data_IF_147188682827
#
_entry.id   IF_147188682827
#
_cell.length_a   1.000
_cell.length_b   1.000
_cell.length_c   1.000
_cell.angle_alpha   90.00
_cell.angle_beta   90.00
_cell.angle_gamma   90.00
#
_symmetry.space_group_name_H-M   'P 1'
#
loop_
_entity.id
_entity.type
_entity.pdbx_description
1 polymer ?
#
# COMPACT_ATOMS: atom_id res chain seq x y z
N UNK A 1 -18.52 15.66 11.11
CA UNK A 1 -17.39 14.95 10.73
C UNK A 1 -17.14 15.15 9.75
N UNK A 2 -17.53 15.63 8.51
CA UNK A 2 -16.70 16.23 7.07
C UNK A 2 -15.52 16.47 7.72
N UNK A 3 -15.20 17.46 8.06
CA UNK A 3 -14.25 18.22 8.42
C UNK A 3 -13.22 17.55 8.84
N UNK A 4 -13.43 16.56 9.56
CA UNK A 4 -12.71 15.68 10.67
C UNK A 4 -11.89 14.39 9.81
N UNK A 5 -12.78 13.72 8.57
CA UNK A 5 -12.54 12.77 7.96
C UNK A 5 -11.38 13.81 6.61
N UNK A 6 -11.88 14.81 5.83
CA UNK A 6 -11.22 15.82 4.87
C UNK A 6 -9.32 15.81 5.81
N UNK A 7 -9.40 16.27 6.91
CA UNK A 7 -8.45 16.01 7.98
C UNK A 7 -7.47 15.34 7.75
N UNK A 8 -8.19 13.84 7.86
CA UNK A 8 -7.25 12.95 7.56
C UNK A 8 -6.96 12.40 6.38
N UNK A 9 -8.11 12.37 5.61
CA UNK A 9 -7.89 11.96 4.12
C UNK A 9 -6.42 13.13 3.28
N UNK A 10 -6.87 13.88 2.99
CA UNK A 10 -5.86 14.94 2.25
C UNK A 10 -5.10 14.78 2.79
N UNK A 11 -4.30 15.25 3.73
CA UNK A 11 -2.39 14.11 3.96
C UNK A 11 -2.31 12.77 3.54
N UNK A 12 -2.79 12.30 4.11
CA UNK A 12 -2.60 10.46 3.65
C UNK A 12 -2.69 10.43 1.70
N UNK A 13 -3.83 11.53 1.14
CA UNK A 13 -3.86 10.99 0.01
C UNK A 13 -2.40 12.03 -0.66
N UNK A 14 -1.91 13.21 0.02
CA UNK A 14 -0.75 13.64 -0.80
C UNK A 14 0.19 12.48 -0.56
N UNK A 15 0.72 11.95 0.81
CA UNK A 15 1.28 11.41 0.89
C UNK A 15 1.38 9.65 0.08
N UNK A 16 0.42 9.30 -0.09
CA UNK A 16 0.17 7.95 -1.06
C UNK A 16 0.86 8.48 -2.81
N UNK A 17 0.17 9.75 -2.85
CA UNK A 17 0.71 10.43 -4.31
C UNK A 17 2.42 10.49 -4.43
N UNK A 18 2.98 10.81 -3.80
CA UNK A 18 4.25 10.81 -3.32
C UNK A 18 5.16 9.92 -3.58
N UNK A 19 4.69 8.99 -3.51
CA UNK A 19 5.45 7.54 -3.28
C UNK A 19 5.74 7.05 -5.26
N UNK A 20 4.88 7.34 -6.08
CA UNK A 20 4.98 7.10 -7.25
C UNK A 20 5.54 7.95 -8.11
N UNK A 21 5.64 9.48 -7.50
CA UNK A 21 6.48 10.62 -7.65
C UNK A 21 7.45 9.89 -7.95
N UNK A 22 8.26 9.63 -6.42
CA UNK A 22 9.61 9.64 -6.04
C UNK A 22 10.26 8.20 -7.13
N UNK A 23 9.38 6.83 -7.50
CA UNK A 23 9.76 6.31 -8.69
C UNK A 23 10.12 6.49 -10.11
N UNK A 24 9.31 7.35 -10.72
CA UNK A 24 9.58 8.39 -11.40
C UNK A 24 10.90 9.46 -11.45
N UNK A 25 10.99 9.96 -10.52
CA UNK A 25 12.12 10.67 -10.38
C UNK A 25 13.61 9.37 -10.56
N UNK A 26 13.96 8.50 -10.14
CA UNK A 26 14.44 7.81 -9.78
C UNK A 26 14.78 7.21 -11.26
N UNK A 27 13.64 6.85 -11.59
CA UNK A 27 13.53 5.96 -13.47
C UNK A 27 14.34 7.27 -14.12
N UNK A 28 14.32 8.78 -13.84
CA UNK A 28 14.57 9.81 -14.95
C UNK A 28 16.13 9.97 -14.77
N UNK A 29 16.31 10.09 -13.13
CA UNK A 29 17.89 9.79 -13.18
C UNK A 29 18.61 8.44 -13.65
N UNK A 30 17.70 7.53 -13.90
CA UNK A 30 18.73 6.36 -13.99
C UNK A 30 18.64 6.29 -15.41
N UNK A 31 17.60 6.50 -16.37
CA UNK A 31 17.31 6.64 -18.02
C UNK A 31 18.28 7.68 -18.40
N UNK A 32 19.02 8.65 -17.69
CA UNK A 32 20.28 9.73 -18.02
C UNK A 32 21.57 9.12 -17.62
N UNK A 33 21.74 7.64 -17.66
CA UNK A 33 22.78 7.01 -16.71
C UNK A 33 23.63 6.36 -18.15
N UNK A 34 22.93 6.64 -19.47
CA UNK A 34 23.44 6.02 -20.56
C UNK A 34 23.24 4.47 -20.76
N UNK A 35 22.88 3.64 -19.86
CA UNK A 35 22.85 2.51 -19.63
C UNK A 35 21.51 1.82 -20.12
N UNK A 36 20.71 1.34 -20.76
CA UNK A 36 19.36 0.49 -20.36
C UNK A 36 19.44 -0.53 -19.14
N UNK A 37 20.51 -1.07 -18.99
CA UNK A 37 20.93 -2.09 -18.02
C UNK A 37 20.77 -1.54 -16.65
N UNK A 38 20.98 0.07 -16.28
CA UNK A 38 20.59 0.04 -14.60
C UNK A 38 19.31 0.67 -14.47
N UNK A 39 18.87 0.83 -15.59
CA UNK A 39 17.39 1.28 -15.64
C UNK A 39 16.47 0.10 -15.39
N UNK A 40 16.55 -1.30 -16.05
CA UNK A 40 16.73 -2.33 -15.71
C UNK A 40 16.56 -3.01 -14.20
N UNK A 41 17.89 -3.15 -13.69
CA UNK A 41 18.89 -3.63 -12.60
C UNK A 41 17.47 -2.41 -12.07
N UNK A 42 17.13 -1.46 -11.83
CA UNK A 42 16.80 -0.58 -10.83
C UNK A 42 15.41 -1.48 -10.66
N UNK A 43 14.33 -1.23 -11.79
CA UNK A 43 12.94 -1.94 -12.10
C UNK A 43 13.31 -2.95 -11.27
N UNK A 44 13.88 -4.25 -11.57
CA UNK A 44 14.21 -5.91 -10.76
C UNK A 44 14.20 -5.66 -9.15
N UNK A 45 15.09 -4.62 -9.31
CA UNK A 45 15.12 -4.56 -7.60
C UNK A 45 14.42 -3.92 -7.05
N UNK A 46 13.65 -2.62 -7.50
CA UNK A 46 11.77 -2.52 -6.90
C UNK A 46 11.19 -3.64 -7.10
N UNK A 47 11.11 -4.51 -7.66
CA UNK A 47 10.21 -5.69 -7.72
C UNK A 47 10.31 -6.20 -6.31
N UNK A 48 11.41 -6.82 -6.30
CA UNK A 48 12.01 -7.62 -5.25
C UNK A 48 12.00 -7.02 -4.11
N UNK A 49 12.31 -5.32 -3.68
CA UNK A 49 11.71 -5.10 -2.06
C UNK A 49 9.75 -4.72 -2.14
N UNK A 50 9.39 -4.43 -3.53
CA UNK A 50 8.01 -4.22 -3.06
C UNK A 50 7.36 -5.85 -3.04
N UNK A 51 8.20 -6.65 -3.26
CA UNK A 51 7.36 -8.05 -3.16
C UNK A 51 7.69 -8.58 -1.63
N UNK A 52 8.86 -8.16 -1.16
CA UNK A 52 9.01 -7.88 0.36
C UNK A 52 8.38 -7.16 1.40
N UNK A 53 8.62 -6.01 0.84
CA UNK A 53 7.49 -5.30 1.95
C UNK A 53 6.45 -4.96 1.99
N UNK A 54 5.77 -5.69 0.82
CA UNK A 54 4.17 -5.62 0.87
C UNK A 54 3.98 -6.68 2.09
N UNK A 55 4.66 -7.59 2.03
CA UNK A 55 3.95 -8.59 3.25
C UNK A 55 4.11 -7.99 4.38
N UNK A 56 4.87 -6.60 4.76
CA UNK A 56 5.00 -6.66 5.79
C UNK A 56 4.14 -4.79 6.21
N UNK A 57 2.99 -4.99 5.25
CA UNK A 57 2.06 -3.33 5.16
C UNK A 57 1.14 -3.39 6.16
N UNK A 58 1.07 -4.79 6.74
CA UNK A 58 0.08 -5.23 7.99
C UNK A 58 0.65 -3.98 9.04
N UNK A 59 1.64 -4.00 9.65
CA UNK A 59 2.83 -3.59 10.52
C UNK A 59 1.79 -1.81 10.94
N UNK A 60 2.02 -1.29 9.47
CA UNK A 60 0.86 0.09 9.19
C UNK A 60 -0.58 -0.03 9.88
N UNK A 61 -1.48 -1.11 9.00
CA UNK A 61 -2.55 -1.19 9.38
C UNK A 61 -3.10 -1.60 10.98
N UNK A 62 -2.68 -2.58 11.03
CA UNK A 62 -2.56 -3.07 12.33
C UNK A 62 -2.64 -2.28 13.65
N UNK A 63 -1.02 -1.36 13.56
CA UNK A 63 -0.77 -0.26 14.61
C UNK A 63 -1.87 0.76 14.67
N UNK A 64 -1.91 1.06 13.24
CA UNK A 64 -3.17 2.41 12.90
C UNK A 64 -4.50 1.73 13.64
N UNK A 65 -5.10 0.72 13.74
CA UNK A 65 -6.80 0.11 14.19
C UNK A 65 -6.38 0.22 15.78
N UNK A 66 -5.23 -0.60 16.21
CA UNK A 66 -5.06 -0.83 18.03
C UNK A 66 -4.85 0.50 18.38
N UNK A 67 -4.17 1.69 17.83
CA UNK A 67 -3.28 2.60 18.02
C UNK A 67 -5.05 3.55 18.42
N UNK A 68 -5.58 3.59 17.45
CA UNK A 68 -7.01 4.49 17.16
C UNK A 68 -7.94 4.18 18.28
N UNK A 69 -8.05 2.60 18.35
CA UNK A 69 -9.19 2.23 19.71
C UNK A 69 -8.27 2.63 21.38
N UNK A 70 -7.07 2.38 21.41
CA UNK A 70 -6.38 3.05 22.66
C UNK A 70 -6.74 4.85 22.92
N UNK A 71 -5.84 4.84 21.76
CA UNK A 71 -6.49 6.61 21.97
C UNK A 71 -8.23 6.90 21.94
N UNK A 72 -9.03 6.21 21.63
CA UNK A 72 -10.32 6.65 21.54
C UNK A 72 -10.70 6.18 23.52
N UNK A 73 -10.11 5.11 23.99
CA UNK A 73 -10.31 4.45 25.19
C UNK A 73 -9.29 5.63 26.21
N UNK A 74 -8.56 6.32 25.85
CA UNK A 74 -7.83 7.42 26.67
C UNK A 74 -6.71 7.13 27.28
N UNK A 75 -6.75 5.61 27.17
CA UNK A 75 -5.45 4.98 27.33
C UNK A 75 -4.30 5.08 26.98
N UNK A 76 -3.67 6.46 26.56
CA UNK A 76 -2.17 6.76 26.15
C UNK A 76 -1.24 5.81 27.09
N UNK A 77 -1.33 4.42 27.59
CA UNK A 77 -0.23 3.61 27.99
C UNK A 77 -0.26 2.74 27.21
N UNK A 78 -1.27 1.85 26.95
CA UNK A 78 -1.62 1.06 25.89
C UNK A 78 -0.95 1.95 24.33
N UNK A 79 -1.53 2.99 24.19
CA UNK A 79 -0.90 3.56 22.88
C UNK A 79 0.41 3.58 22.45
N UNK A 80 1.39 4.01 23.61
CA UNK A 80 2.87 3.75 24.16
C UNK A 80 3.15 1.93 23.69
N UNK A 81 2.52 1.31 24.35
CA UNK A 81 2.79 -0.07 24.17
C UNK A 81 3.16 -0.61 22.71
N UNK A 82 1.86 -0.15 22.11
CA UNK A 82 1.38 -0.76 20.51
C UNK A 82 2.22 -0.49 19.95
N UNK A 83 2.76 1.36 20.08
CA UNK A 83 4.15 1.55 19.36
C UNK A 83 5.28 0.61 19.74
N UNK A 84 5.35 0.61 20.87
CA UNK A 84 6.93 -0.18 21.24
C UNK A 84 7.09 -1.59 20.36
N UNK A 85 5.76 -2.05 20.56
CA UNK A 85 5.52 -3.70 20.30
C UNK A 85 5.85 -3.38 18.34
N UNK A 86 5.29 -2.92 17.98
CA UNK A 86 5.40 -2.57 16.81
C UNK A 86 6.33 -2.13 16.00
N UNK A 87 7.11 -1.28 16.78
CA UNK A 87 8.85 -1.00 16.57
C UNK A 87 9.87 -1.99 16.86
N UNK A 88 9.36 -2.76 17.45
CA UNK A 88 10.84 -4.10 17.89
C UNK A 88 9.94 -5.07 16.95
N UNK A 89 8.87 -5.10 16.39
CA UNK A 89 8.67 -6.32 15.76
C UNK A 89 9.03 -5.96 14.26
N UNK A 90 8.67 -4.33 13.88
CA UNK A 90 9.67 -3.93 12.74
C UNK A 90 11.28 -4.01 12.43
N UNK A 91 11.73 -3.46 14.03
CA UNK A 91 12.96 -3.49 13.70
C UNK A 91 13.52 -5.16 13.81
N UNK A 92 12.75 -5.90 14.67
CA UNK A 92 13.04 -7.41 14.73
C UNK A 92 13.07 -7.71 13.10
N UNK A 93 11.93 -7.79 12.23
CA UNK A 93 12.13 -8.39 11.34
C UNK A 93 13.24 -7.75 10.22
N UNK A 94 13.13 -6.32 10.32
CA UNK A 94 14.13 -5.65 9.85
C UNK A 94 15.28 -6.50 10.12
N UNK A 95 15.81 -7.20 10.81
CA UNK A 95 17.46 -7.55 11.32
C UNK A 95 16.81 -8.58 10.22
N UNK A 96 16.48 -9.80 10.58
CA UNK A 96 16.10 -11.16 9.85
C UNK A 96 16.13 -10.53 8.68
N UNK A 97 15.56 -9.90 7.90
CA UNK A 97 15.87 -9.77 6.38
C UNK A 97 17.19 -9.65 6.06
N UNK A 98 18.19 -8.58 7.06
CA UNK A 98 19.36 -8.64 6.52
C UNK A 98 20.41 -9.18 6.73
N UNK A 99 19.90 -10.26 7.97
CA UNK A 99 20.70 -11.62 8.36
C UNK A 99 20.14 -12.86 6.96
N UNK A 100 19.14 -12.63 6.41
CA UNK A 100 19.02 -13.46 5.52
C UNK A 100 19.38 -12.70 4.11
N UNK A 101 19.71 -11.62 3.54
CA UNK A 101 20.17 -11.50 2.39
C UNK A 101 20.28 -11.94 1.50
N UNK A 102 21.32 -12.89 1.74
CA UNK A 102 22.21 -13.95 0.80
C UNK A 102 20.93 -14.82 0.29
N UNK A 103 20.06 -15.88 1.11
CA UNK A 103 19.41 -16.54 0.70
C UNK A 103 17.55 -15.75 0.00
N UNK A 104 17.21 -14.65 0.51
CA UNK A 104 16.57 -13.91 -0.48
C UNK A 104 16.88 -13.61 -1.48
N UNK A 105 18.19 -13.01 -2.06
CA UNK A 105 18.67 -12.46 -3.00
C UNK A 105 18.84 -13.87 -4.06
N UNK A 106 19.36 -14.80 -3.74
CA UNK A 106 18.97 -16.22 -4.42
C UNK A 106 17.49 -16.56 -5.15
N UNK A 107 16.25 -16.70 -3.36
CA UNK A 107 15.17 -17.24 -4.02
C UNK A 107 14.62 -16.36 -5.22
N UNK A 108 14.82 -14.77 -5.14
CA UNK A 108 14.28 -13.67 -5.92
C UNK A 108 14.64 -13.75 -7.16
N UNK A 109 16.36 -13.93 -7.13
CA UNK A 109 17.05 -13.96 -8.67
C UNK A 109 16.77 -15.15 -9.14
N UNK A 110 16.53 -15.99 -8.65
CA UNK A 110 15.30 -17.63 -9.29
C UNK A 110 14.49 -17.30 -9.95
N UNK A 111 13.63 -16.42 -9.12
CA UNK A 111 11.99 -16.31 -9.17
C UNK A 111 12.01 -15.66 -10.48
N UNK A 112 12.65 -14.16 -10.65
CA UNK A 112 12.62 -12.89 -11.83
C UNK A 112 13.41 -13.58 -12.77
N UNK A 113 14.50 -14.38 -12.90
CA UNK A 113 15.51 -15.20 -13.80
C UNK A 113 15.75 -14.11 -15.19
N UNK A 114 16.04 -13.04 -15.08
CA UNK A 114 16.07 -11.93 -16.21
C UNK A 114 17.10 -12.55 -17.01
N UNK A 115 16.63 -12.51 -18.43
CA UNK A 115 17.66 -12.96 -19.80
C UNK A 115 19.41 -12.57 -19.78
N UNK A 116 19.21 -10.85 -19.03
CA UNK A 116 20.74 -10.82 -19.19
C UNK A 116 21.52 -10.64 -17.82
N UNK A 117 22.04 -11.68 -17.12
CA UNK A 117 23.19 -11.88 -16.35
C UNK A 117 23.29 -10.82 -15.83
N UNK A 118 24.35 -9.57 -16.49
CA UNK A 118 24.23 -8.31 -16.22
C UNK A 118 23.48 -7.97 -15.36
N UNK A 119 22.08 -7.66 -16.07
CA UNK A 119 21.06 -6.98 -14.99
C UNK A 119 20.74 -7.41 -13.77
N UNK A 120 20.98 -8.88 -13.75
CA UNK A 120 20.57 -9.85 -12.28
C UNK A 120 22.03 -8.92 -11.28
N UNK A 121 23.13 -9.17 -11.97
CA UNK A 121 24.15 -8.05 -11.37
C UNK A 121 24.02 -7.10 -10.39
N UNK A 122 23.67 -6.66 -11.70
CA UNK A 122 23.55 -4.86 -11.19
C UNK A 122 22.05 -5.05 -9.70
N UNK A 123 21.41 -5.95 -10.38
CA UNK A 123 19.93 -5.75 -9.12
C UNK A 123 20.56 -6.66 -7.88
N UNK A 124 21.54 -7.30 -8.16
CA UNK A 124 21.91 -7.90 -6.89
C UNK A 124 22.69 -7.01 -6.19
N UNK A 125 23.50 -5.81 -6.40
CA UNK A 125 24.51 -5.41 -5.85
C UNK A 125 23.14 -3.65 -5.44
N UNK A 126 21.95 -3.50 -5.77
CA UNK A 126 21.22 -2.41 -5.56
C UNK A 126 20.39 -3.19 -4.14
N UNK A 127 20.21 -4.70 -4.19
CA UNK A 127 19.55 -5.39 -3.38
C UNK A 127 20.20 -5.34 -2.16
N UNK A 128 21.66 -5.50 -2.41
CA UNK A 128 22.44 -5.93 -1.16
C UNK A 128 22.50 -4.18 -0.51
N UNK A 129 22.99 -3.12 -1.07
CA UNK A 129 22.95 -2.18 -0.36
C UNK A 129 21.70 -1.25 0.17
N UNK A 130 20.30 -2.25 -0.11
CA UNK A 130 19.03 -0.82 0.08
C UNK A 130 18.42 -1.87 1.31
N UNK A 131 18.79 -3.19 1.35
CA UNK A 131 18.55 -4.36 2.40
C UNK A 131 19.27 -3.81 3.87
N UNK A 132 20.05 -2.94 3.89
CA UNK A 132 20.22 -2.23 5.24
C UNK A 132 19.13 -1.26 5.34
N UNK A 133 18.26 -0.82 4.84
CA UNK A 133 17.50 -0.07 4.91
C UNK A 133 16.13 -0.81 5.13
N UNK A 134 16.33 -2.02 5.52
CA UNK A 134 14.63 -3.07 6.07
C UNK A 134 13.95 -2.15 6.81
N UNK A 135 15.15 -2.54 8.63
CA UNK A 135 14.77 -2.14 9.91
C UNK A 135 14.06 -0.85 9.53
N UNK A 136 14.91 0.25 8.97
CA UNK A 136 13.66 1.80 9.05
C UNK A 136 12.64 2.08 8.11
N UNK A 137 12.24 1.17 7.13
CA UNK A 137 11.20 1.01 6.55
C UNK A 137 10.13 0.49 7.05
N UNK A 138 10.20 -0.62 7.53
CA UNK A 138 9.54 -1.37 8.54
C UNK A 138 8.73 -0.56 9.80
N UNK A 139 9.99 0.28 10.21
CA UNK A 139 9.71 0.76 11.44
C UNK A 139 9.04 2.04 10.87
N UNK A 140 9.14 2.83 9.78
CA UNK A 140 8.06 3.90 9.07
C UNK A 140 6.96 3.37 8.95
N UNK A 141 6.78 2.03 8.87
CA UNK A 141 5.25 1.79 8.57
C UNK A 141 4.41 1.31 9.82
N UNK A 142 5.22 1.12 10.91
CA UNK A 142 4.63 1.31 12.33
C UNK A 142 4.24 2.50 12.76
N UNK A 143 5.01 3.42 12.66
CA UNK A 143 5.26 5.21 13.30
C UNK A 143 4.03 5.15 12.20
N UNK A 144 4.27 5.10 11.11
CA UNK A 144 3.12 5.89 9.88
C UNK A 144 1.79 5.56 10.65
N UNK A 145 1.53 3.82 10.95
CA UNK A 145 0.37 3.47 11.41
C UNK A 145 -0.26 3.94 13.06
N UNK A 146 0.77 4.33 13.81
CA UNK A 146 1.16 4.93 14.92
C UNK A 146 0.39 6.50 14.71
N UNK A 147 1.26 7.23 14.11
CA UNK A 147 0.30 8.71 14.15
C UNK A 147 -0.75 8.58 13.70
N UNK A 148 -1.19 7.82 12.40
CA UNK A 148 -2.21 8.20 12.03
C UNK A 148 -3.44 7.40 13.04
N UNK A 149 -2.90 6.88 13.93
CA UNK A 149 -4.04 6.03 15.09
C UNK A 149 -4.05 7.23 15.98
N UNK A 150 -2.97 8.16 16.33
CA UNK A 150 -3.04 9.23 17.01
C UNK A 150 -3.84 10.43 16.41
N UNK A 151 -4.67 10.32 15.20
CA UNK A 151 -5.50 11.39 14.69
C UNK A 151 -5.02 12.62 14.07
N UNK A 152 -3.36 11.88 13.74
CA UNK A 152 -2.65 12.98 12.89
C UNK A 152 -1.85 12.64 11.52
N UNK A 153 -2.24 12.31 10.62
CA UNK A 153 -1.99 12.12 8.97
C UNK A 153 -1.01 12.89 8.50
N UNK A 154 -1.19 14.25 9.00
CA UNK A 154 0.16 15.61 8.47
C UNK A 154 1.38 14.78 8.91
N UNK A 155 2.05 13.97 9.98
CA UNK A 155 3.02 13.31 10.10
C UNK A 155 3.49 12.37 9.51
N UNK A 156 2.61 11.88 8.75
CA UNK A 156 3.07 10.58 7.59
C UNK A 156 2.92 11.51 6.39
N UNK A 157 2.37 12.34 5.90
CA UNK A 157 2.96 13.25 4.78
C UNK A 157 4.05 14.04 5.61
N UNK A 158 4.76 14.71 6.02
CA UNK A 158 5.71 15.28 6.53
C UNK A 158 7.24 14.09 6.63
N UNK A 159 7.06 13.54 6.81
CA UNK A 159 7.60 11.40 7.18
C UNK A 159 7.93 11.57 5.31
N UNK A 160 7.10 11.18 4.45
CA UNK A 160 6.97 11.45 3.24
C UNK A 160 8.03 12.10 2.56
N UNK A 161 7.63 13.66 2.50
CA UNK A 161 8.01 14.16 1.94
C UNK A 161 9.87 14.78 2.18
N UNK A 162 10.19 14.48 3.79
CA UNK A 162 11.28 14.31 3.67
C UNK A 162 12.39 13.14 3.34
N UNK A 163 11.75 11.76 3.49
CA UNK A 163 11.97 10.72 2.78
C UNK A 163 12.56 11.19 1.07
N UNK A 164 11.30 11.73 0.25
CA UNK A 164 11.07 11.98 -1.00
C UNK A 164 12.59 13.27 -1.31
N UNK A 165 12.50 13.77 -0.58
CA UNK A 165 13.46 15.45 -1.04
C UNK A 165 14.92 14.91 -0.71
N UNK A 166 14.97 14.43 0.55
CA UNK A 166 16.54 13.69 0.74
C UNK A 166 16.79 12.69 -0.06
N UNK A 167 15.83 11.77 -0.41
CA UNK A 167 16.47 10.56 -1.81
C UNK A 167 16.75 11.50 -2.92
N UNK A 168 15.80 12.51 -3.43
CA UNK A 168 15.91 13.11 -4.91
C UNK A 168 17.49 14.06 -4.92
N UNK A 169 17.53 14.48 -3.42
CA UNK A 169 18.78 15.32 -3.29
C UNK A 169 20.27 14.27 -3.42
N UNK A 170 20.00 13.25 -2.44
CA UNK A 170 21.44 12.47 -2.60
C UNK A 170 21.43 11.41 -3.43
N UNK A 171 20.66 11.31 -4.41
CA UNK A 171 20.56 10.74 -5.36
C UNK A 171 21.15 11.31 -6.58
N UNK A 172 20.55 12.86 -6.73
CA UNK A 172 21.08 13.66 -7.75
C UNK A 172 22.56 13.71 -7.27
N UNK A 173 23.20 14.25 -6.02
CA UNK A 173 24.54 14.65 -5.36
C UNK A 173 25.08 13.42 -5.74
N UNK A 174 25.00 11.93 -5.37
CA UNK A 174 25.83 10.68 -5.61
C UNK A 174 25.85 10.44 -7.05
N UNK A 175 24.95 10.14 -7.69
CA UNK A 175 24.85 9.82 -9.29
C UNK A 175 26.18 11.38 -9.97
N UNK A 176 25.56 12.53 -10.28
CA UNK A 176 26.28 13.55 -11.13
C UNK A 176 27.23 14.49 -10.59
N UNK A 177 27.46 14.10 -9.18
CA UNK A 177 28.84 14.94 -8.81
C UNK A 177 29.92 14.19 -7.93
N UNK A 178 29.13 12.82 -7.25
CA UNK A 178 30.43 12.26 -6.83
C UNK A 178 30.53 10.73 -7.86
N UNK A 179 29.58 10.69 -9.28
CA UNK A 179 29.93 9.71 -10.30
C UNK A 179 29.75 8.35 -9.74
N UNK A 180 28.94 8.23 -8.74
CA UNK A 180 28.78 6.45 -7.88
C UNK A 180 27.62 5.85 -9.15
N UNK A 181 27.14 6.19 -10.20
CA UNK A 181 26.05 5.64 -10.56
C UNK A 181 25.44 4.73 -10.04
N UNK A 182 25.08 3.71 -10.00
CA UNK A 182 23.72 2.68 -9.67
C UNK A 182 23.85 2.60 -8.38
N UNK A 183 25.07 2.58 -7.46
CA UNK A 183 25.09 2.83 -6.10
C UNK A 183 24.66 4.26 -5.54
N UNK A 184 24.93 5.29 -6.12
CA UNK A 184 24.60 6.36 -5.93
C UNK A 184 22.92 6.11 -5.32
N UNK A 185 22.45 6.22 -6.70
CA UNK A 185 21.27 5.54 -6.17
C UNK A 185 20.88 4.99 -5.07
N UNK A 186 21.12 3.84 -5.15
CA UNK A 186 21.10 2.44 -4.30
C UNK A 186 21.19 3.96 -2.74
N UNK A 187 22.58 4.15 -2.56
CA UNK A 187 22.83 4.85 -1.19
C UNK A 187 21.70 5.82 -0.78
N UNK A 188 21.35 6.88 -1.94
CA UNK A 188 20.70 8.08 -1.47
C UNK A 188 19.54 7.91 -0.99
N UNK A 189 18.81 6.48 -1.70
CA UNK A 189 17.54 5.93 -1.32
C UNK A 189 17.63 5.02 0.24
N UNK A 190 19.03 4.68 0.18
CA UNK A 190 19.15 4.04 2.09
C UNK A 190 18.66 4.74 2.74
N UNK A 191 19.56 6.22 2.54
CA UNK A 191 20.01 7.27 3.35
C UNK A 191 18.71 8.13 3.78
N UNK A 192 17.90 8.50 2.58
CA UNK A 192 16.62 8.54 2.90
C UNK A 192 15.69 8.05 3.57
N UNK A 193 15.76 6.63 3.78
CA UNK A 193 14.94 5.53 4.54
C UNK A 193 15.26 6.02 5.96
N UNK A 194 16.70 6.27 6.82
CA UNK A 194 16.87 6.08 7.74
C UNK A 194 16.64 7.76 7.89
N UNK A 195 16.75 8.67 7.32
CA UNK A 195 16.81 9.96 7.97
C UNK A 195 15.12 10.24 7.63
N UNK A 196 13.93 9.78 7.20
CA UNK A 196 12.38 9.59 7.50
C UNK A 196 12.29 8.69 8.56
N UNK A 197 13.21 7.53 9.33
CA UNK A 197 13.10 7.01 10.63
C UNK A 197 13.28 7.83 11.94
N UNK A 198 14.34 8.41 11.82
CA UNK A 198 14.65 9.62 12.31
C UNK A 198 13.84 10.75 13.06
N UNK A 199 13.69 10.97 11.70
CA UNK A 199 12.40 12.26 11.19
C UNK A 199 11.06 11.74 12.07
N UNK A 200 10.36 10.71 11.90
CA UNK A 200 9.88 10.08 12.57
C UNK A 200 9.83 10.33 14.10
N UNK A 201 10.67 9.35 14.63
CA UNK A 201 11.50 9.82 16.02
C UNK A 201 11.34 11.32 16.81
N UNK A 202 11.64 12.32 15.74
CA UNK A 202 11.63 13.60 16.30
C UNK A 202 10.37 14.12 16.66
N UNK A 203 9.44 13.80 15.75
CA UNK A 203 7.89 14.00 15.37
C UNK A 203 7.18 13.81 16.71
N UNK A 204 7.96 12.31 17.19
CA UNK A 204 7.49 12.12 18.95
C UNK A 204 7.34 12.47 19.75
N UNK A 205 8.87 12.94 20.10
CA UNK A 205 8.78 13.56 21.02
C UNK A 205 7.82 14.52 21.47
N UNK A 206 7.21 15.12 20.38
CA UNK A 206 5.97 16.58 20.69
C UNK A 206 4.71 15.77 21.55
N UNK A 207 4.85 14.59 21.68
CA UNK A 207 3.96 13.68 21.84
C UNK A 207 4.46 13.20 23.17
N UNK A 208 3.74 13.57 24.44
CA UNK A 208 3.75 13.18 26.24
C UNK A 208 3.48 11.16 26.28
N UNK A 209 4.49 10.73 25.81
CA UNK A 209 4.31 9.21 25.95
C UNK A 209 4.87 8.14 27.38
N UNK A 210 4.03 8.16 27.66
CA UNK A 210 4.13 7.45 29.03
C UNK A 210 5.26 6.22 28.93
N UNK A 211 6.21 6.36 29.95
CA UNK A 211 7.18 5.37 30.41
C UNK A 211 6.86 3.91 30.18
N UNK A 212 7.20 2.98 29.80
CA UNK A 212 6.81 1.45 29.47
C UNK A 212 7.89 1.24 30.14
N UNK A 213 7.99 -0.36 31.03
CA UNK A 213 9.21 -1.42 30.85
C UNK A 213 8.92 -2.28 29.50
N UNK A 214 10.15 -3.20 29.34
CA UNK A 214 10.26 -4.01 28.13
C UNK A 214 9.38 -5.47 28.53
N UNK A 215 9.16 -5.70 29.99
CA UNK A 215 8.13 -6.74 30.11
C UNK A 215 7.04 -6.17 30.05
N UNK A 216 6.05 -5.41 30.18
CA UNK A 216 4.68 -5.15 29.80
C UNK A 216 4.62 -4.96 27.85
N UNK A 217 6.08 -4.38 27.65
CA UNK A 217 5.76 -4.69 25.91
C UNK A 217 6.16 -6.23 25.56
N UNK A 218 7.04 -6.69 26.19
CA UNK A 218 6.53 -8.33 25.67
C UNK A 218 5.76 -9.12 26.53
N UNK A 219 4.31 -8.62 27.29
CA UNK A 219 3.43 -9.85 27.82
C UNK A 219 3.00 -10.47 26.66
N UNK A 220 2.71 -11.57 26.78
CA UNK A 220 2.14 -13.26 25.98
C UNK A 220 0.97 -12.47 25.88
N UNK A 221 0.05 -12.22 26.31
CA UNK A 221 -1.46 -12.25 26.11
C UNK A 221 -1.67 -11.27 25.37
N UNK A 222 -0.79 -10.10 25.36
CA UNK A 222 -0.77 -8.92 24.54
C UNK A 222 -0.66 -8.63 23.48
N UNK A 223 0.93 -9.41 22.91
CA UNK A 223 1.67 -9.73 21.78
C UNK A 223 0.97 -10.96 21.19
N UNK A 224 -0.16 -11.94 22.03
CA UNK A 224 -0.43 -12.96 21.11
C UNK A 224 -2.52 -12.19 20.42
N UNK A 225 -2.73 -11.22 20.85
CA UNK A 225 -3.74 -10.34 20.22
C UNK A 225 -2.75 -9.60 19.02
N UNK A 226 -1.92 -8.63 19.33
CA UNK A 226 -1.44 -7.98 18.59
C UNK A 226 -0.76 -8.95 17.24
N UNK A 227 -0.28 -10.02 16.85
CA UNK A 227 0.08 -10.82 15.88
C UNK A 227 -1.12 -11.70 15.43
N UNK A 228 -1.83 -11.47 16.67
CA UNK A 228 -3.22 -11.96 15.91
C UNK A 228 -4.40 -11.15 14.55
N UNK A 229 -4.04 -10.00 14.77
CA UNK A 229 -4.16 -9.17 13.73
C UNK A 229 -3.87 -8.46 12.96
N UNK A 230 -2.36 -8.36 13.51
CA UNK A 230 -1.50 -8.55 12.08
C UNK A 230 -1.46 -9.80 10.99
N UNK A 231 -1.57 -10.56 11.73
CA UNK A 231 -1.33 -11.93 10.84
C UNK A 231 -3.01 -12.27 9.89
N UNK A 232 -3.81 -11.50 10.46
CA UNK A 232 -5.03 -11.56 9.72
C UNK A 232 -4.90 -10.28 8.63
N UNK A 233 -4.28 -9.05 8.62
CA UNK A 233 -4.35 -8.27 8.19
C UNK A 233 -2.99 -8.81 7.08
N UNK A 234 -2.07 -9.17 7.22
CA UNK A 234 -1.19 -10.11 6.45
C UNK A 234 -1.73 -10.94 5.53
N UNK A 235 -2.66 -12.02 6.16
CA UNK A 235 -3.06 -13.01 5.00
C UNK A 235 -4.25 -12.35 3.77
N UNK A 236 -4.73 -11.33 4.82
CA UNK A 236 -5.50 -10.68 3.55
C UNK A 236 -5.19 -9.69 2.58
N UNK A 237 -3.93 -9.28 2.44
CA UNK A 237 -2.70 -8.61 2.06
C UNK A 237 -2.28 -9.72 1.04
N UNK A 238 -1.50 -10.91 1.19
CA UNK A 238 -1.27 -12.02 0.35
C UNK A 238 -2.56 -12.34 -0.68
N UNK A 239 -3.40 -12.65 -0.16
CA UNK A 239 -5.48 -12.65 -1.01
C UNK A 239 -5.29 -11.54 -2.10
N UNK A 240 -4.87 -10.19 -1.81
CA UNK A 240 -4.98 -9.32 -2.62
C UNK A 240 -3.95 -8.97 -3.54
N UNK A 241 -2.50 -9.66 -2.81
CA UNK A 241 -1.12 -9.87 -4.11
C UNK A 241 -1.18 -10.71 -4.90
N UNK A 242 -1.98 -12.39 -4.66
CA UNK A 242 -2.17 -13.06 -5.89
C UNK A 242 -3.20 -12.89 -6.33
N UNK A 243 -4.18 -11.76 -6.23
CA UNK A 243 -5.12 -11.94 -7.57
C UNK A 243 -4.39 -10.67 -8.48
N UNK A 244 -3.55 -9.89 -8.18
CA UNK A 244 -2.72 -8.67 -8.82
C UNK A 244 -1.95 -9.45 -9.55
N UNK A 245 -1.03 -10.63 -8.72
CA UNK A 245 -0.18 -11.03 -9.61
C UNK A 245 -0.85 -11.87 -10.88
N UNK A 246 -2.10 -12.87 -10.04
CA UNK A 246 -2.61 -13.93 -11.64
C UNK A 246 -3.09 -12.83 -12.76
N UNK A 247 -3.84 -11.56 -12.13
CA UNK A 247 -4.27 -10.55 -13.50
C UNK A 247 -3.32 -10.46 -14.13
N UNK A 248 -1.67 -9.79 -13.93
CA UNK A 248 -0.50 -9.51 -14.61
C UNK A 248 0.09 -10.97 -15.27
N UNK A 249 -0.20 -11.88 -15.11
CA UNK A 249 0.15 -13.03 -15.44
C UNK A 249 -0.46 -13.72 -17.22
N UNK A 250 -1.76 -13.72 -16.57
CA UNK A 250 -2.90 -14.07 -17.33
C UNK A 250 -3.08 -13.09 -18.48
N UNK A 251 -3.07 -11.67 -18.18
CA UNK A 251 -2.59 -10.83 -19.42
C UNK A 251 -0.92 -11.19 -20.13
N UNK A 252 -0.24 -11.50 -19.10
CA UNK A 252 1.36 -11.89 -20.35
C UNK A 252 0.69 -12.88 -21.06
N UNK A 253 -0.14 -14.12 -20.71
CA UNK A 253 0.03 -14.83 -21.28
C UNK A 253 -0.67 -15.39 -22.84
N UNK A 254 -1.97 -13.40 -23.22
CA UNK A 254 -2.17 -13.16 -24.41
C UNK A 254 -1.30 -12.23 -25.07
N UNK A 255 -0.24 -12.61 -24.73
CA UNK A 255 0.82 -11.31 -25.42
C UNK A 255 0.87 -9.92 -24.93
N UNK A 256 2.00 -9.72 -25.42
CA UNK A 256 2.57 -8.12 -25.56
C UNK A 256 1.84 -7.33 -25.16
N UNK A 257 1.30 -7.03 -26.40
CA UNK A 257 0.23 -5.61 -26.71
C UNK A 257 -1.08 -5.96 -25.75
N UNK A 258 -1.73 -6.85 -25.03
CA UNK A 258 -2.69 -7.34 -24.11
C UNK A 258 -2.14 -6.83 -22.54
N UNK A 259 -1.07 -6.82 -22.69
CA UNK A 259 -0.03 -6.83 -21.11
C UNK A 259 -0.17 -5.69 -20.69
N UNK A 260 0.65 -4.76 -22.22
CA UNK A 260 0.72 -3.45 -22.23
C UNK A 260 -0.63 -2.31 -21.79
N UNK A 261 -1.96 -2.92 -22.46
CA UNK A 261 -3.20 -2.65 -22.56
C UNK A 261 -3.67 -2.40 -20.92
N UNK A 262 -3.48 -3.94 -20.40
CA UNK A 262 -3.62 -4.33 -19.27
C UNK A 262 -3.29 -3.34 -17.87
N UNK A 263 -1.61 -3.31 -18.55
CA UNK A 263 -0.80 -2.38 -17.78
C UNK A 263 -0.93 -0.73 -17.57
N UNK A 264 -1.84 -0.60 -18.70
CA UNK A 264 -1.85 0.91 -18.91
C UNK A 264 -3.53 1.23 -18.41
N UNK A 265 -4.51 0.26 -18.50
CA UNK A 265 -5.93 0.32 -18.31
C UNK A 265 -5.37 0.36 -16.29
N UNK A 266 -4.65 -0.14 -15.86
CA UNK A 266 -4.38 -0.67 -14.26
C UNK A 266 -3.95 0.57 -13.54
N UNK A 267 -3.14 1.98 -14.22
CA UNK A 267 -2.80 2.83 -13.82
C UNK A 267 -4.23 3.88 -13.91
N UNK A 268 -5.18 3.69 -14.19
CA UNK A 268 -6.23 3.97 -13.91
C UNK A 268 -7.02 3.88 -12.19
N UNK A 269 -7.17 2.60 -12.10
CA UNK A 269 -7.01 1.71 -11.18
C UNK A 269 -6.07 2.62 -10.07
N UNK A 270 -5.03 2.09 -10.01
CA UNK A 270 -3.98 2.99 -9.25
C UNK A 270 -4.23 4.31 -8.70
N UNK A 271 -4.40 5.36 -9.52
CA UNK A 271 -4.92 6.59 -9.38
C UNK A 271 -5.96 6.35 -8.45
N UNK A 272 -7.19 5.95 -8.45
CA UNK A 272 -8.27 6.14 -8.18
C UNK A 272 -8.15 5.38 -6.40
N UNK A 273 -7.24 3.99 -6.58
CA UNK A 273 -6.76 3.63 -5.23
C UNK A 273 -6.21 4.24 -4.18
N UNK A 274 -5.44 4.89 -4.72
CA UNK A 274 -4.37 6.07 -3.83
C UNK A 274 -5.37 7.27 -2.98
N UNK A 275 -6.18 7.76 -4.29
CA UNK A 275 -7.14 8.41 -3.51
C UNK A 275 -8.37 7.86 -2.40
N UNK A 276 -8.80 6.80 -2.73
CA UNK A 276 -9.55 6.12 -1.80
C UNK A 276 -8.68 5.47 -0.24
N UNK A 277 -7.61 5.28 -0.89
CA UNK A 277 -6.84 4.91 0.66
C UNK A 277 -7.12 6.19 2.12
N UNK A 278 -6.46 7.12 0.64
CA UNK A 278 -6.36 8.00 2.30
C UNK A 278 -8.22 8.44 2.92
N UNK A 279 -8.98 8.12 2.35
CA UNK A 279 -10.63 8.22 3.13
C UNK A 279 -10.39 6.79 4.26
N UNK A 280 -9.81 5.72 3.54
CA UNK A 280 -9.88 4.62 4.02
C UNK A 280 -8.75 4.78 5.31
N UNK A 281 -7.70 5.27 5.70
CA UNK A 281 -6.63 5.97 6.74
C UNK A 281 -7.91 6.70 7.38
N UNK A 282 -8.47 7.96 6.77
CA UNK A 282 -9.27 8.27 8.22
C UNK A 282 -10.01 7.38 8.50
N UNK A 283 -10.71 6.40 8.25
CA UNK A 283 -11.75 5.50 8.78
C UNK A 283 -11.09 4.58 9.76
N UNK A 284 -9.99 4.42 9.23
CA UNK A 284 -8.99 4.17 10.27
C UNK A 284 -9.24 4.28 11.72
N UNK A 285 -8.72 5.30 11.08
CA UNK A 285 -7.88 6.38 12.67
C UNK A 285 -9.71 6.97 13.18
N UNK A 286 -10.42 6.86 12.35
CA UNK A 286 -11.39 7.58 13.74
C UNK A 286 -12.64 6.40 13.66
N UNK A 287 -13.18 5.72 12.98
CA UNK A 287 -13.71 4.42 13.71
C UNK A 287 -13.04 3.63 14.52
N UNK A 288 -11.55 3.88 14.57
CA UNK A 288 -10.99 3.34 15.98
C UNK A 288 -11.35 3.90 16.91
N UNK A 289 -10.83 5.17 16.65
CA UNK A 289 -11.25 6.37 17.82
C UNK A 289 -12.76 5.91 18.10
N UNK A 290 -13.80 5.83 17.83
CA UNK A 290 -15.10 6.01 18.21
C UNK A 290 -15.37 4.58 18.84
N UNK A 291 -14.73 3.62 18.16
CA UNK A 291 -15.02 2.22 19.20
C UNK A 291 -13.99 2.06 20.08
N UNK A 292 -12.88 2.88 20.32
CA UNK A 292 -12.24 2.51 21.59
C UNK A 292 -13.24 3.77 22.57
N UNK A 293 -13.34 4.59 22.60
CA UNK A 293 -14.63 5.50 23.01
C UNK A 293 -15.40 4.89 23.27
N UNK A 294 -16.22 3.99 22.53
CA UNK A 294 -17.52 3.19 22.77
C UNK A 294 -18.67 4.20 22.25
N UNK A 295 -18.65 5.15 21.19
CA UNK A 295 -19.55 6.33 21.07
C UNK A 295 -19.88 5.50 19.55
N UNK A 296 -20.70 4.91 19.88
CA UNK A 296 -21.32 4.32 18.71
C UNK A 296 -22.06 5.07 17.74
N UNK A 297 -22.96 6.12 17.83
CA UNK A 297 -22.98 6.72 17.32
C UNK A 297 -22.17 7.96 16.58
N UNK A 298 -21.76 8.32 16.73
CA UNK A 298 -20.71 8.76 15.89
C UNK A 298 -19.64 8.05 15.12
N UNK A 299 -19.24 6.84 15.72
CA UNK A 299 -18.66 5.69 14.40
C UNK A 299 -20.22 5.39 13.54
N UNK A 300 -21.22 5.43 14.03
CA UNK A 300 -21.88 4.81 12.56
C UNK A 300 -22.37 6.63 11.75
N UNK A 301 -22.29 7.58 12.33
CA UNK A 301 -22.05 9.12 11.38
C UNK A 301 -21.30 8.89 10.68
N UNK A 302 -19.70 8.28 11.19
CA UNK A 302 -18.49 8.65 10.31
C UNK A 302 -18.71 7.57 9.61
N UNK A 303 -18.71 5.98 9.20
CA UNK A 303 -18.94 5.35 8.40
C UNK A 303 -20.01 5.78 7.28
N UNK A 304 -21.39 6.37 7.71
CA UNK A 304 -22.33 6.77 6.84
C UNK A 304 -21.42 8.08 6.11
N UNK A 305 -20.49 8.72 6.58
CA UNK A 305 -20.07 10.18 5.93
C UNK A 305 -18.70 9.56 4.98
N UNK A 306 -17.88 8.34 5.10
CA UNK A 306 -16.85 8.07 4.18
C UNK A 306 -17.83 7.28 3.31
N UNK A 307 -18.18 6.43 3.46
CA UNK A 307 -19.51 6.48 2.23
C UNK A 307 -19.74 6.97 1.41
N UNK A 308 -20.42 8.14 2.01
CA UNK A 308 -20.86 9.44 1.11
C UNK A 308 -19.31 10.12 -0.53
N UNK A 309 -18.38 9.97 0.96
CA UNK A 309 -17.21 10.46 0.39
C UNK A 309 -17.04 9.84 -0.47
N UNK A 310 -16.58 8.36 -0.42
CA UNK A 310 -16.41 7.43 -1.42
C UNK A 310 -16.98 7.50 -2.80
N UNK A 311 -18.46 7.43 -2.36
CA UNK A 311 -19.54 7.40 -3.90
C UNK A 311 -19.15 9.08 -4.39
N UNK A 312 -19.02 9.71 -4.06
CA UNK A 312 -18.52 11.21 -4.73
C UNK A 312 -17.55 10.80 -5.45
N UNK A 313 -16.51 10.69 -4.52
CA UNK A 313 -15.56 10.70 -5.47
C UNK A 313 -15.31 9.84 -6.83
N UNK A 314 -16.44 8.75 -6.20
CA UNK A 314 -16.08 7.21 -7.43
C UNK A 314 -17.18 7.91 -8.55
N UNK A 315 -17.97 8.89 -8.48
CA UNK A 315 -18.80 9.48 -9.37
C UNK A 315 -17.96 10.49 -10.04
N UNK A 316 -16.71 11.32 -9.06
CA UNK A 316 -16.27 12.58 -10.41
C UNK A 316 -15.34 11.64 -10.84
N UNK A 317 -14.46 10.54 -10.51
CA UNK A 317 -13.67 9.89 -11.04
C UNK A 317 -14.42 9.13 -12.12
N UNK A 318 -15.29 8.44 -12.31
CA UNK A 318 -16.20 7.73 -13.23
C UNK A 318 -16.46 8.62 -14.55
N UNK A 319 -16.68 9.95 -13.87
CA UNK A 319 -17.47 10.87 -15.11
C UNK A 319 -16.09 11.59 -15.97
N UNK A 320 -14.95 11.69 -15.24
CA UNK A 320 -13.62 12.31 -15.49
C UNK A 320 -12.59 11.21 -16.54
N UNK A 321 -13.30 9.95 -16.07
CA UNK A 321 -12.62 8.67 -17.31
C UNK A 321 -13.10 8.42 -18.12
N UNK A 322 -14.95 8.92 -18.28
CA UNK A 322 -15.98 9.01 -19.48
C UNK A 322 -15.70 10.17 -20.45
N UNK A 323 -15.11 11.56 -19.78
CA UNK A 323 -14.71 12.90 -20.56
C UNK A 323 -13.57 12.91 -21.44
N UNK A 324 -12.66 12.39 -20.13
CA UNK A 324 -11.15 12.97 -20.69
C UNK A 324 -10.42 11.05 -20.99
N UNK A 325 -10.55 10.04 -21.32
CA UNK A 325 -10.19 8.99 -20.83
C UNK A 325 -9.22 8.74 -22.19
N UNK A 326 -9.23 9.15 -23.73
CA UNK A 326 -8.61 9.17 -24.64
C UNK A 326 -7.42 9.96 -24.88
N UNK A 327 -7.54 11.35 -23.95
CA UNK A 327 -6.82 11.86 -23.54
C UNK A 327 -5.54 11.34 -22.41
N UNK A 328 -6.26 10.86 -21.31
CA UNK A 328 -5.47 10.32 -20.62
C UNK A 328 -4.44 9.04 -20.80
N UNK A 329 -5.19 8.22 -21.75
CA UNK A 329 -4.26 7.55 -22.33
C UNK A 329 -3.37 7.82 -22.83
N UNK A 330 -3.45 8.85 -23.81
CA UNK A 330 -2.06 9.32 -24.56
C UNK A 330 -1.62 10.10 -23.89
N UNK A 331 -1.57 10.18 -22.72
CA UNK A 331 -0.45 11.04 -21.69
C UNK A 331 0.53 10.06 -21.08
N UNK A 332 -0.59 8.52 -21.03
CA UNK A 332 0.37 7.43 -20.14
C UNK A 332 1.21 6.55 -21.75
N UNK A 333 1.28 6.54 -22.95
CA UNK A 333 1.67 6.11 -23.53
C UNK A 333 1.53 6.36 -24.95
N UNK A 334 2.89 6.81 -25.63
CA UNK A 334 2.60 6.89 -27.10
C UNK A 334 2.73 6.10 -28.15
N UNK A 335 2.82 4.97 -27.72
CA UNK A 335 2.22 3.85 -28.32
C UNK A 335 0.39 3.66 -29.15
N UNK A 336 0.54 4.57 -29.87
CA UNK A 336 -1.02 4.36 -30.46
C UNK A 336 -1.62 3.18 -30.65
N UNK A 337 -1.08 2.11 -31.25
CA UNK A 337 -1.50 0.64 -30.91
C UNK A 337 -1.95 0.52 -29.91
N UNK A 338 -1.40 0.54 -28.69
CA UNK A 338 -2.22 0.21 -26.96
C UNK A 338 -2.90 0.95 -26.83
N UNK A 339 -2.63 2.24 -27.16
CA UNK A 339 -4.11 3.09 -26.97
C UNK A 339 -4.96 3.28 -27.36
N UNK A 340 -4.94 2.22 -28.95
CA UNK A 340 -6.35 2.22 -29.84
C UNK A 340 -6.62 0.42 -29.15
N UNK A 341 -5.92 -0.26 -28.67
CA UNK A 341 -6.67 -1.29 -28.00
C UNK A 341 -7.07 -1.36 -26.93
N UNK A 342 -6.75 -0.82 -26.32
CA UNK A 342 -7.71 0.10 -24.84
C UNK A 342 -8.27 0.00 -25.12
N UNK A 343 -9.13 0.85 -26.14
CA UNK A 343 -10.34 1.10 -25.90
C UNK A 343 -11.32 0.22 -25.88
N UNK A 344 -11.08 -0.88 -26.39
CA UNK A 344 -12.14 -2.42 -26.39
C UNK A 344 -12.14 -2.74 -25.43
N UNK A 345 -11.65 -2.45 -23.98
CA UNK A 345 -11.21 -2.81 -22.25
C UNK A 345 -11.30 -1.50 -21.86
N UNK A 346 -11.75 -0.67 -21.75
CA UNK A 346 -11.79 0.95 -21.32
C UNK A 346 -12.96 1.21 -20.34
N UNK A 347 -14.07 0.45 -21.12
CA UNK A 347 -15.14 0.64 -19.78
C UNK A 347 -15.13 -0.48 -18.52
N UNK A 348 -14.59 -1.35 -18.70
CA UNK A 348 -13.92 -2.21 -17.10
C UNK A 348 -13.35 -1.04 -16.55
N UNK A 349 -12.52 -0.31 -17.40
CA UNK A 349 -11.33 0.43 -15.72
C UNK A 349 -12.43 1.50 -15.63
N UNK A 350 -13.07 2.09 -16.22
CA UNK A 350 -14.10 3.49 -15.86
C UNK A 350 -15.69 2.85 -15.05
N UNK A 351 -15.80 1.89 -14.77
CA UNK A 351 -16.41 0.90 -14.02
C UNK A 351 -15.80 0.66 -12.36
N UNK A 352 -14.14 0.41 -12.60
CA UNK A 352 -13.82 0.56 -11.42
C UNK A 352 -14.24 1.34 -10.05
N UNK A 353 -14.41 2.57 -10.26
CA UNK A 353 -14.56 3.54 -9.01
C UNK A 353 -15.57 3.22 -8.82
N UNK A 354 -16.74 3.25 -9.21
CA UNK A 354 -18.06 3.20 -8.77
C UNK A 354 -18.45 1.58 -8.53
N UNK A 355 -17.92 0.73 -8.54
CA UNK A 355 -17.81 -0.77 -8.03
C UNK A 355 -16.96 -1.12 -6.84
N UNK A 356 -15.88 -0.27 -6.70
CA UNK A 356 -14.71 -0.63 -5.54
C UNK A 356 -15.28 0.29 -4.61
N UNK A 357 -15.29 1.42 -4.50
CA UNK A 357 -15.62 2.58 -3.67
C UNK A 357 -15.58 2.11 -1.95
N UNK A 358 -16.91 1.18 -2.16
CA UNK A 358 -17.36 0.20 -1.01
C UNK A 358 -16.20 -0.14 -0.42
N UNK A 359 -15.49 -1.16 -1.46
CA UNK A 359 -14.38 -1.85 -0.89
C UNK A 359 -13.39 -1.03 0.39
N UNK A 360 -12.83 -0.23 -0.47
CA UNK A 360 -11.84 0.52 0.41
C UNK A 360 -12.27 1.78 1.64
N UNK A 361 -14.39 1.66 1.59
CA UNK A 361 -14.14 2.31 2.52
C UNK A 361 -14.62 1.57 3.94
N UNK A 362 -14.87 0.59 3.37
CA UNK A 362 -15.40 -0.88 4.44
C UNK A 362 -13.68 -1.09 5.12
N UNK A 363 -12.41 -1.00 4.48
CA UNK A 363 -11.12 -1.80 4.87
C UNK A 363 -10.65 -0.77 6.01
N UNK A 364 -10.71 0.78 5.95
CA UNK A 364 -10.76 1.77 6.69
C UNK A 364 -11.51 1.24 8.07
N UNK A 365 -12.84 1.01 7.83
CA UNK A 365 -13.65 0.64 8.82
C UNK A 365 -13.14 -0.71 9.53
N UNK A 366 -12.85 -1.64 8.94
CA UNK A 366 -13.02 -2.72 9.18
C UNK A 366 -11.52 -2.83 10.21
N UNK A 367 -10.21 -2.38 9.64
CA UNK A 367 -8.92 -2.10 10.47
C UNK A 367 -8.96 -1.07 11.76
N UNK A 368 -10.03 -0.08 11.13
CA UNK A 368 -10.14 0.57 12.74
C UNK A 368 -10.79 -0.19 13.96
N UNK A 369 -11.98 -1.03 13.47
CA UNK A 369 -12.47 -1.68 14.27
C UNK A 369 -11.83 -2.63 14.52
N UNK A 370 -10.89 -2.94 14.64
CA UNK A 370 -10.27 -4.42 14.23
C UNK A 370 -11.04 -5.79 14.12
N UNK A 371 -11.92 -5.70 13.11
CA UNK A 371 -12.46 -6.65 12.68
C UNK A 371 -12.19 -7.42 11.50
N UNK A 372 -10.36 -7.51 11.61
CA UNK A 372 -9.60 -8.09 11.09
C UNK A 372 -10.05 -9.51 10.23
N UNK A 373 -10.31 -10.42 11.00
CA UNK A 373 -11.19 -11.84 10.95
C UNK A 373 -12.14 -11.48 9.53
N UNK A 374 -13.26 -10.92 9.96
CA UNK A 374 -14.33 -10.45 8.99
C UNK A 374 -13.93 -9.77 7.72
N UNK A 375 -12.97 -8.86 8.40
CA UNK A 375 -12.01 -8.51 6.45
C UNK A 375 -11.00 -9.53 6.08
N UNK A 376 -10.36 -10.44 6.63
CA UNK A 376 -10.04 -11.28 5.48
C UNK A 376 -11.14 -12.51 4.89
N UNK A 377 -11.84 -12.42 5.77
CA UNK A 377 -12.87 -13.71 5.50
C UNK A 377 -13.65 -13.26 4.06
N UNK A 378 -13.93 -11.77 3.77
CA UNK A 378 -14.70 -10.83 2.17
C UNK A 378 -12.92 -11.09 1.82
N UNK A 379 -12.16 -10.99 1.71
CA UNK A 379 -11.12 -11.18 0.84
C UNK A 379 -10.95 -12.27 0.72
N UNK A 380 -10.95 -13.17 1.49
CA UNK A 380 -10.81 -14.61 0.63
C UNK A 380 -11.96 -14.89 0.02
N UNK A 381 -13.08 -14.87 0.06
CA UNK A 381 -14.46 -15.01 -1.02
C UNK A 381 -14.38 -14.48 -1.55
N UNK A 382 -13.58 -12.92 -1.64
CA UNK A 382 -13.82 -12.29 -3.06
C UNK A 382 -12.97 -12.52 -4.23
N UNK A 383 -11.55 -12.96 -3.08
CA UNK A 383 -10.76 -13.97 -4.04
C UNK A 383 -10.81 -15.13 -4.79
N UNK A 384 -12.36 -15.91 -4.04
CA UNK A 384 -12.58 -16.98 -4.91
C UNK A 384 -13.42 -16.83 -5.89
N UNK A 385 -14.56 -15.87 -5.42
CA UNK A 385 -14.80 -15.08 -7.15
C UNK A 385 -14.11 -14.67 -8.23
N UNK A 386 -12.94 -13.76 -8.19
CA UNK A 386 -12.40 -13.35 -9.08
C UNK A 386 -11.51 -15.19 -9.98
N UNK A 387 -11.03 -15.95 -9.07
CA UNK A 387 -10.19 -17.44 -9.61
C UNK A 387 -11.98 -18.10 -10.72
N UNK A 388 -12.83 -18.46 -9.46
CA UNK A 388 -14.21 -18.71 -9.89
C UNK A 388 -14.67 -18.01 -11.65
N UNK A 389 -14.61 -16.92 -11.35
CA UNK A 389 -15.19 -16.39 -13.11
C UNK A 389 -14.23 -16.40 -13.87
N UNK A 390 -12.63 -16.32 -13.65
CA UNK A 390 -11.60 -16.30 -14.26
C UNK A 390 -11.81 -18.22 -15.05
N UNK A 391 -11.88 -19.00 -14.19
CA UNK A 391 -11.68 -20.30 -14.63
C UNK A 391 -12.49 -20.73 -15.75
N UNK A 392 -14.38 -20.15 -15.53
CA UNK A 392 -14.89 -20.70 -16.44
C UNK A 392 -15.26 -19.81 -17.59
N UNK A 393 -15.17 -18.51 -17.30
CA UNK A 393 -15.05 -17.79 -18.58
C UNK A 393 -14.29 -17.00 -19.38
N UNK A 394 -12.86 -17.41 -18.91
CA UNK A 394 -11.47 -17.16 -19.49
C UNK A 394 -11.31 -17.97 -20.85
N UNK A 395 -12.09 -18.92 -21.27
CA UNK A 395 -11.89 -19.90 -22.38
C UNK A 395 -12.68 -19.34 -23.33
N UNK A 396 -14.06 -18.53 -22.89
CA UNK A 396 -15.18 -17.96 -23.95
C UNK A 396 -14.60 -17.03 -24.11
N UNK A 397 -14.30 -15.73 -23.53
CA UNK A 397 -13.71 -14.22 -23.54
C UNK A 397 -12.54 -13.36 -23.46
N UNK A 398 -11.69 -14.72 -23.17
CA UNK A 398 -10.25 -14.30 -22.84
C UNK A 398 -9.88 -12.63 -22.46
N UNK A 399 -10.22 -11.93 -22.73
CA UNK A 399 -8.85 -10.84 -21.82
C UNK A 399 -10.77 -10.30 -21.07
N UNK A 400 -11.30 -9.69 -21.57
CA UNK A 400 -12.71 -9.52 -21.43
C UNK A 400 -13.13 -10.29 -19.60
N UNK A 401 -13.21 -11.97 -19.99
CA UNK A 401 -12.99 -12.20 -18.75
C UNK A 401 -12.28 -11.99 -17.78
N UNK A 402 -11.18 -11.62 -18.03
CA UNK A 402 -9.67 -11.14 -16.80
C UNK A 402 -10.57 -9.74 -16.32
N UNK A 403 -11.13 -8.83 -17.13
CA UNK A 403 -11.42 -7.80 -16.18
C UNK A 403 -12.86 -7.62 -15.44
N UNK A 404 -13.73 -8.72 -15.91
CA UNK A 404 -14.83 -9.25 -15.52
C UNK A 404 -14.70 -9.80 -14.22
N UNK A 405 -13.59 -10.90 -14.17
CA UNK A 405 -12.84 -11.47 -12.79
C UNK A 405 -12.80 -10.77 -12.12
N UNK A 406 -11.98 -9.10 -12.43
CA UNK A 406 -11.25 -8.21 -11.65
C UNK A 406 -12.14 -7.09 -10.97
N UNK A 407 -13.47 -7.02 -12.23
CA UNK A 407 -14.44 -5.71 -11.40
C UNK A 407 -15.73 -6.65 -10.16
N UNK A 408 -15.62 -8.07 -11.05
CA UNK A 408 -16.40 -8.52 -9.48
C UNK A 408 -15.75 -8.90 -8.51
N UNK A 409 -14.63 -9.63 -8.66
CA UNK A 409 -13.57 -9.30 -7.49
C UNK A 409 -13.81 -7.91 -6.39
N UNK A 410 -13.24 -6.68 -6.98
CA UNK A 410 -13.44 -5.58 -6.13
C UNK A 410 -14.99 -5.38 -5.77
N UNK A 411 -15.96 -5.22 -6.64
CA UNK A 411 -17.54 -5.36 -5.96
C UNK A 411 -17.99 -6.73 -4.88
N UNK A 412 -17.48 -8.29 -4.79
CA UNK A 412 -17.86 -8.60 -4.20
C UNK A 412 -17.16 -8.87 -2.73
N UNK A 413 -15.94 -8.30 -2.55
CA UNK A 413 -15.13 -7.76 -2.08
C UNK A 413 -16.00 -6.59 -0.68
N UNK A 414 -16.66 -5.45 -1.22
CA UNK A 414 -17.68 -3.94 -0.93
C UNK A 414 -18.79 -5.41 -0.69
N UNK A 415 -19.30 -5.91 -1.21
CA UNK A 415 -20.49 -6.89 -0.69
C UNK A 415 -20.22 -7.33 0.55
N UNK A 416 -19.48 -8.47 0.19
CA UNK A 416 -18.97 -9.64 1.46
C UNK A 416 -18.72 -8.68 3.09
N UNK A 417 -17.73 -7.21 2.82
CA UNK A 417 -17.90 -6.55 3.67
C UNK A 417 -19.46 -6.44 4.02
N UNK A 418 -19.63 -5.42 4.03
CA UNK A 418 -21.74 -4.99 4.02
C UNK A 418 -22.25 -5.88 4.41
N UNK A 419 -22.41 -7.52 4.25
CA UNK A 419 -23.00 -8.64 5.02
C UNK A 419 -22.63 -8.59 5.88
N UNK A 420 -21.34 -8.86 6.50
CA UNK A 420 -20.36 -9.07 7.68
C UNK A 420 -20.14 -7.80 8.41
N UNK A 421 -20.62 -6.89 8.32
CA UNK A 421 -20.72 -5.29 9.08
C UNK A 421 -22.02 -5.76 9.48
N UNK A 422 -23.19 -5.93 8.95
CA UNK A 422 -24.81 -5.98 9.27
C UNK A 422 -25.11 -7.02 10.65
N UNK A 423 -24.71 -8.05 10.20
CA UNK A 423 -24.31 -9.37 11.48
C UNK A 423 -23.26 -8.85 12.50
N UNK A 424 -22.56 -8.26 12.40
CA UNK A 424 -21.75 -7.51 13.48
C UNK A 424 -22.84 -6.85 14.64
N UNK A 425 -23.00 -7.32 15.99
CA UNK A 425 -23.95 -6.16 16.94
C UNK A 425 -22.45 -5.56 17.56
N UNK A 426 -22.30 -4.07 16.96
CA UNK A 426 -21.71 -3.36 17.81
C UNK A 426 -22.68 -2.95 19.62
N UNK A 427 -22.22 -3.20 20.16
CA UNK A 427 -22.09 -2.91 22.04
C UNK A 427 -24.00 -3.00 22.41
#
# INVERSE_FOLDING_TARGET
MNRKILRLAIPSIAANITTPLLALVDTAITGHMGSARFLAAIALGGVMFNMLYWIFSFLRGGTSGLSSQAYGAGDMRAVALVLKRSLTVALAAGAVMILLQRPLLTVMGRFLDPDDPAVLSLASLYFTILIWGAPAVLGNYAMSGWFLGMQNSRMLLWVSLIINITNIALSLILVYIFHMGLTGVATGTLVAQWVGFGAGFLFMHGYRIPPTTLREVMRWSELKRFFKVNLEVMLRTICLVAVTVWFTRTGAQQGAVILAVNTLLMQLFLLFSYMMDGFAFAGEALVGRFVGARDWQQMRLCVHRLFMWGAAWASVFTLVYLLCGESFLNLLSDDHAVVRASGEYYLWAVSIPLVSFAAFAWDGVYIGATLTRQLLISMAGAMAVFFITLHFLYPSLGNHALWLAFVLYLGARGLFQTILYRFHKFG
#
